data_IF_964156696755
#
_entry.id   IF_964156696755
#
_cell.length_a   1.000
_cell.length_b   1.000
_cell.length_c   1.000
_cell.angle_alpha   90.00
_cell.angle_beta   90.00
_cell.angle_gamma   90.00
#
_symmetry.space_group_name_H-M   'P 1'
#
loop_
_entity.id
_entity.type
_entity.pdbx_description
1 polymer ?
#
# COMPACT_ATOMS: atom_id res chain seq x y z
N UNK A 1 -13.73 -5.77 -38.02
CA UNK A 1 -11.94 -6.28 -38.15
C UNK A 1 -11.81 -7.97 -37.86
N UNK A 2 -10.46 -7.94 -38.56
CA UNK A 2 -9.83 -9.63 -38.90
C UNK A 2 -9.64 -9.51 -37.59
N UNK A 3 -9.91 -11.07 -36.83
CA UNK A 3 -9.91 -11.40 -35.81
C UNK A 3 -8.55 -12.33 -35.68
N UNK A 4 -7.58 -12.15 -35.41
CA UNK A 4 -6.30 -12.95 -35.35
C UNK A 4 -6.80 -14.78 -34.29
N UNK A 5 -7.64 -15.07 -34.84
CA UNK A 5 -8.21 -16.30 -33.89
C UNK A 5 -7.21 -17.89 -33.38
N UNK A 6 -6.20 -17.94 -34.53
CA UNK A 6 -5.19 -18.93 -34.13
C UNK A 6 -3.54 -17.97 -34.36
N UNK A 7 -3.06 -18.02 -34.04
CA UNK A 7 -1.50 -17.79 -33.72
C UNK A 7 -0.19 -18.96 -33.32
N UNK A 8 0.46 -19.50 -34.14
CA UNK A 8 1.10 -20.10 -34.04
C UNK A 8 0.51 -21.91 -33.91
N UNK A 9 -1.00 -22.11 -33.90
CA UNK A 9 -1.42 -23.51 -33.28
C UNK A 9 -2.74 -23.10 -32.28
N UNK A 10 -2.73 -21.51 -31.55
CA UNK A 10 -3.09 -21.69 -30.50
C UNK A 10 -4.09 -20.58 -30.45
N UNK A 11 -5.19 -20.77 -30.20
CA UNK A 11 -6.40 -19.95 -30.37
C UNK A 11 -6.03 -18.63 -29.36
N UNK A 12 -6.24 -17.16 -30.38
CA UNK A 12 -5.99 -15.87 -29.60
C UNK A 12 -7.89 -15.66 -29.50
N UNK A 13 -8.10 -15.30 -28.11
CA UNK A 13 -9.40 -14.93 -27.86
C UNK A 13 -9.80 -13.03 -27.95
N UNK A 14 -10.50 -12.75 -28.26
CA UNK A 14 -10.99 -11.23 -28.29
C UNK A 14 -11.57 -10.93 -27.16
N UNK A 15 -10.77 -10.65 -26.31
CA UNK A 15 -11.64 -9.75 -24.80
C UNK A 15 -12.32 -8.20 -24.93
N UNK A 16 -13.16 -7.78 -24.52
CA UNK A 16 -13.23 -6.20 -24.38
C UNK A 16 -12.62 -5.64 -23.17
N UNK A 17 -11.88 -6.55 -22.13
CA UNK A 17 -11.40 -6.17 -20.96
C UNK A 17 -10.52 -7.02 -21.09
N UNK A 18 -9.33 -6.59 -19.94
CA UNK A 18 -8.37 -7.12 -20.01
C UNK A 18 -8.53 -8.88 -18.99
N UNK A 19 -8.05 -9.71 -19.21
CA UNK A 19 -8.01 -10.78 -18.49
C UNK A 19 -7.11 -10.89 -17.60
N UNK A 20 -7.51 -11.30 -16.78
CA UNK A 20 -6.53 -11.86 -15.53
C UNK A 20 -5.87 -13.28 -14.78
N UNK A 21 -6.09 -14.06 -16.16
CA UNK A 21 -5.75 -15.46 -16.29
C UNK A 21 -4.25 -15.71 -16.70
N UNK A 22 -3.40 -15.56 -15.91
CA UNK A 22 -1.84 -16.19 -16.04
C UNK A 22 -1.73 -17.20 -17.49
N UNK A 23 -0.86 -16.71 -18.04
CA UNK A 23 -0.26 -17.50 -19.45
C UNK A 23 -1.35 -17.00 -20.67
N UNK A 24 -2.27 -15.96 -20.74
CA UNK A 24 -2.93 -16.01 -21.37
C UNK A 24 -2.55 -15.41 -22.05
N UNK A 25 -2.60 -14.98 -23.63
CA UNK A 25 -2.10 -14.08 -24.35
C UNK A 25 -3.74 -13.74 -25.51
N UNK A 26 -4.15 -12.32 -25.21
CA UNK A 26 -5.55 -12.22 -25.76
C UNK A 26 -5.26 -10.72 -26.83
N UNK A 27 -6.36 -10.33 -27.47
CA UNK A 27 -6.56 -9.22 -28.21
C UNK A 27 -7.53 -8.29 -27.20
N UNK A 28 -7.29 -7.03 -26.70
CA UNK A 28 -8.44 -6.47 -25.91
C UNK A 28 -8.55 -5.53 -26.92
N UNK A 29 -10.14 -5.75 -27.14
CA UNK A 29 -11.00 -5.25 -28.20
C UNK A 29 -11.10 -3.13 -27.77
N UNK A 30 -10.90 -3.18 -26.70
CA UNK A 30 -11.48 -1.31 -25.93
C UNK A 30 -9.86 -0.74 -26.47
N UNK A 31 -8.67 -1.54 -26.31
CA UNK A 31 -7.66 -1.03 -25.73
C UNK A 31 -7.16 -0.97 -27.60
N UNK A 32 -7.32 -2.04 -28.34
CA UNK A 32 -7.00 -2.57 -29.72
C UNK A 32 -5.77 -2.75 -29.39
N UNK A 33 -5.26 -3.64 -28.69
CA UNK A 33 -3.86 -4.10 -28.43
C UNK A 33 -3.43 -6.01 -27.98
N UNK A 34 -2.69 -6.15 -28.96
CA UNK A 34 -2.00 -7.53 -28.01
C UNK A 34 -1.94 -7.56 -26.61
N UNK A 35 -2.28 -7.98 -25.67
CA UNK A 35 -1.63 -8.19 -24.13
C UNK A 35 -1.26 -9.81 -24.00
N UNK A 36 -0.37 -10.02 -22.73
CA UNK A 36 0.07 -11.01 -22.06
C UNK A 36 -0.09 -10.98 -20.70
N UNK A 37 -0.97 -12.25 -20.27
CA UNK A 37 -1.27 -11.91 -18.82
C UNK A 37 -0.17 -12.88 -18.49
N UNK A 38 1.10 -12.14 -17.62
CA UNK A 38 2.47 -12.57 -16.88
C UNK A 38 2.23 -12.64 -15.84
N UNK A 39 2.66 -13.47 -14.99
CA UNK A 39 2.94 -13.54 -13.57
C UNK A 39 3.83 -12.69 -13.16
N UNK A 40 3.39 -11.71 -13.01
CA UNK A 40 4.54 -9.88 -12.57
C UNK A 40 4.45 -10.17 -11.22
N UNK A 41 3.85 -11.14 -10.39
CA UNK A 41 3.74 -11.23 -9.25
C UNK A 41 2.57 -10.57 -8.77
N UNK A 42 2.04 -10.59 -7.08
CA UNK A 42 0.75 -9.68 -6.75
C UNK A 42 1.31 -8.23 -6.97
N UNK A 43 -0.22 -7.70 -7.49
CA UNK A 43 -0.29 -6.38 -8.08
C UNK A 43 0.49 -5.87 -6.53
N UNK A 44 1.29 -4.38 -7.25
CA UNK A 44 2.51 -3.58 -6.63
C UNK A 44 1.37 -3.05 -6.00
N UNK A 45 0.94 -2.56 -4.24
CA UNK A 45 0.17 -2.17 -3.90
C UNK A 45 0.55 -0.49 -4.43
N UNK A 46 -0.51 -0.03 -4.51
CA UNK A 46 -0.59 1.60 -4.75
C UNK A 46 -0.47 2.32 -3.48
N UNK A 47 0.03 3.64 -2.99
CA UNK A 47 -0.04 4.14 -2.30
C UNK A 47 -1.18 5.38 -2.32
N UNK A 48 -1.38 5.45 -1.16
CA UNK A 48 -2.66 6.68 -0.73
C UNK A 48 -2.55 7.48 0.16
N UNK A 49 -3.14 8.42 0.07
CA UNK A 49 -3.02 9.28 1.21
C UNK A 49 -3.57 8.61 2.51
N UNK A 50 -3.05 8.56 3.97
CA UNK A 50 -3.75 8.12 4.80
C UNK A 50 -4.00 9.31 5.85
N UNK A 51 -4.41 8.79 6.89
CA UNK A 51 -4.59 10.13 8.35
C UNK A 51 -3.40 10.67 8.49
N UNK A 52 -3.26 12.27 8.55
CA UNK A 52 -1.65 12.64 9.21
C UNK A 52 -1.85 12.56 10.38
N UNK A 53 -0.52 12.57 11.15
CA UNK A 53 0.06 12.63 12.67
C UNK A 53 -0.50 13.96 13.13
N UNK A 54 -0.45 14.48 14.41
CA UNK A 54 -0.99 15.98 15.15
C UNK A 54 -0.08 16.51 14.30
N UNK A 55 1.03 16.10 13.93
CA UNK A 55 2.43 17.00 13.53
C UNK A 55 3.33 16.32 12.73
N UNK A 56 4.31 16.83 12.24
CA UNK A 56 5.25 16.97 11.36
C UNK A 56 6.31 15.79 12.90
N UNK A 57 6.62 14.46 12.50
CA UNK A 57 7.48 13.58 13.32
C UNK A 57 8.69 12.97 12.14
N UNK A 58 9.70 12.73 13.45
CA UNK A 58 11.19 12.11 12.37
C UNK A 58 11.40 11.43 14.09
N UNK A 59 11.96 9.92 13.68
CA UNK A 59 12.92 9.02 14.20
C UNK A 59 12.08 8.49 15.38
N UNK A 60 10.61 8.22 15.25
CA UNK A 60 9.72 7.74 16.07
C UNK A 60 9.89 6.22 16.13
N UNK A 61 8.91 5.48 17.10
CA UNK A 61 8.78 3.97 16.84
C UNK A 61 7.38 4.00 16.90
N UNK A 62 6.92 3.19 15.90
CA UNK A 62 5.81 2.76 15.88
C UNK A 62 5.84 1.07 16.20
N UNK A 63 4.18 0.53 16.08
CA UNK A 63 3.86 -1.09 16.36
C UNK A 63 2.45 -0.75 15.79
N UNK A 64 2.46 -2.14 15.46
CA UNK A 64 0.73 -2.68 15.02
C UNK A 64 0.29 -2.98 13.66
N UNK A 65 -1.24 -2.45 13.25
CA UNK A 65 -2.03 -2.92 11.90
C UNK A 65 -1.60 -1.91 11.54
N UNK A 66 -2.41 -2.45 10.42
CA UNK A 66 -3.17 -0.45 9.21
C UNK A 66 -4.49 -0.39 10.03
N UNK A 67 -5.16 -1.17 10.52
CA UNK A 67 -6.52 -0.81 11.00
C UNK A 67 -6.18 -0.61 12.75
N UNK A 68 -5.15 -0.64 13.10
CA UNK A 68 -4.71 -0.37 14.75
C UNK A 68 -3.48 -0.04 15.14
N UNK A 69 -2.81 0.97 14.69
CA UNK A 69 -1.33 1.28 15.10
C UNK A 69 -1.07 2.07 15.81
N UNK A 70 -0.08 2.40 16.88
CA UNK A 70 0.69 3.29 17.60
C UNK A 70 1.92 4.11 17.07
N UNK A 71 2.36 4.89 17.45
CA UNK A 71 3.56 5.50 17.45
C UNK A 71 3.98 6.30 18.42
N UNK A 72 4.98 6.63 18.70
CA UNK A 72 5.67 7.00 20.15
C UNK A 72 6.60 8.06 19.89
N UNK A 73 6.98 9.02 20.91
CA UNK A 73 8.31 9.84 20.48
C UNK A 73 8.87 10.62 19.40
N UNK A 74 9.81 10.34 19.01
CA UNK A 74 10.41 10.80 18.01
C UNK A 74 11.09 12.78 18.02
N UNK A 75 11.16 13.49 17.14
CA UNK A 75 11.80 13.90 16.93
C UNK A 75 10.38 15.66 15.81
N UNK A 76 9.91 15.80 16.90
CA UNK A 76 9.03 17.08 16.49
C UNK A 76 9.76 18.22 15.59
N UNK A 77 9.54 19.53 14.60
CA UNK A 77 10.45 20.05 14.59
C UNK A 77 11.30 20.90 15.33
N UNK A 78 10.90 21.60 16.75
CA UNK A 78 11.33 21.77 17.63
C UNK A 78 12.23 21.17 18.50
N UNK A 79 11.89 20.22 18.91
CA UNK A 79 12.28 19.01 20.16
C UNK A 79 11.97 17.49 19.96
N UNK A 80 12.24 16.95 20.84
CA UNK A 80 12.38 15.44 21.37
C UNK A 80 10.79 15.46 21.92
N UNK A 81 10.21 14.58 21.33
CA UNK A 81 9.05 14.22 22.00
C UNK A 81 8.30 13.48 22.83
N UNK A 82 7.36 13.50 23.61
CA UNK A 82 7.03 12.25 24.02
C UNK A 82 5.43 11.58 23.74
N UNK A 83 5.17 12.30 22.78
CA UNK A 83 3.83 11.97 22.44
C UNK A 83 3.89 10.47 21.94
N UNK A 84 2.55 10.40 22.16
CA UNK A 84 2.43 9.11 21.63
C UNK A 84 0.80 8.91 20.77
N UNK A 85 0.55 8.64 19.80
CA UNK A 85 -0.70 8.81 19.04
C UNK A 85 -1.26 7.27 18.64
N UNK A 86 -2.23 6.97 18.33
CA UNK A 86 -2.90 5.87 18.29
C UNK A 86 -4.21 6.10 16.95
N UNK A 87 -3.97 4.62 16.04
CA UNK A 87 -4.65 4.59 14.75
C UNK A 87 -5.75 4.05 14.70
N UNK A 88 -7.00 4.64 14.27
CA UNK A 88 -8.01 3.52 14.76
C UNK A 88 -8.31 3.13 12.81
N UNK A 89 -7.45 2.96 11.80
CA UNK A 89 -7.93 2.75 10.74
C UNK A 89 -8.41 3.60 9.93
N UNK A 90 -8.50 5.08 10.11
CA UNK A 90 -9.16 6.00 9.75
C UNK A 90 -8.28 7.51 10.21
N UNK A 91 -7.77 8.01 11.03
CA UNK A 91 -7.72 9.13 12.00
C UNK A 91 -6.56 8.50 13.08
N UNK A 92 -5.41 9.54 13.17
CA UNK A 92 -4.55 9.27 13.85
C UNK A 92 -5.31 10.46 15.52
N UNK A 93 -4.94 9.78 16.78
CA UNK A 93 -5.59 10.10 17.52
C UNK A 93 -4.21 10.02 18.82
N UNK A 94 -4.01 11.60 19.41
CA UNK A 94 -3.32 11.81 21.03
C UNK A 94 -3.76 10.99 21.96
N UNK A 95 -3.09 9.90 22.48
CA UNK A 95 -3.03 9.04 23.93
C UNK A 95 -2.21 9.48 24.71
N UNK A 96 -2.23 8.65 26.23
CA UNK A 96 -1.36 8.89 26.74
C UNK A 96 0.25 9.00 26.36
N UNK A 97 1.46 9.99 26.93
CA UNK A 97 2.67 10.22 26.50
C UNK A 97 3.62 9.01 27.02
N UNK A 98 4.78 8.67 26.75
CA UNK A 98 5.89 8.38 27.19
C UNK A 98 5.93 9.07 28.51
N UNK A 99 6.86 8.37 29.58
CA UNK A 99 7.33 9.10 30.72
C UNK A 99 8.06 10.10 30.59
N UNK A 100 8.34 9.63 29.74
CA UNK A 100 10.28 10.64 29.31
C UNK A 100 10.06 10.84 27.81
N UNK A 101 10.45 11.90 26.98
CA UNK A 101 10.72 12.28 25.89
C UNK A 101 12.00 11.75 25.08
N UNK A 102 11.85 11.51 23.95
CA UNK A 102 12.72 10.02 23.18
C UNK A 102 12.71 9.63 22.04
N UNK A 103 14.00 9.60 21.19
CA UNK A 103 14.03 9.55 19.82
C UNK A 103 14.43 8.03 19.35
N UNK A 104 14.74 7.93 18.09
CA UNK A 104 15.35 6.79 17.61
C UNK A 104 15.07 5.06 18.29
N UNK A 105 13.77 5.18 18.77
CA UNK A 105 12.65 4.43 20.02
C UNK A 105 12.39 3.77 18.73
N UNK A 106 12.33 2.14 19.24
CA UNK A 106 11.66 0.64 18.21
C UNK A 106 10.94 0.42 19.32
N UNK A 107 9.34 0.28 17.89
CA UNK A 107 8.69 -0.58 18.92
C UNK A 107 8.38 -1.85 18.03
N UNK A 108 7.78 -3.24 18.51
CA UNK A 108 7.60 -4.36 18.11
C UNK A 108 6.08 -4.79 18.63
N UNK A 109 4.94 -5.44 18.19
CA UNK A 109 3.80 -6.05 18.84
C UNK A 109 2.46 -5.45 17.80
N UNK A 110 1.64 -5.59 18.55
CA UNK A 110 0.45 -5.07 17.90
C UNK A 110 -0.42 -5.17 18.83
N UNK A 111 -1.62 -4.36 18.84
CA UNK A 111 -2.98 -3.87 19.40
C UNK A 111 -3.71 -4.81 19.37
#
# INVERSE_FOLDING_TARGET
MANLKTFSGFPIQNLSSDSTSVGQIYYNTSSGSFKAVTDGGAPIGTWSSGGDLSGGKRHLGGAGYATAGLVFGGNAPSAVTAQTESYNGTSWSEVADLDNARNYVQGAGYQ
#
